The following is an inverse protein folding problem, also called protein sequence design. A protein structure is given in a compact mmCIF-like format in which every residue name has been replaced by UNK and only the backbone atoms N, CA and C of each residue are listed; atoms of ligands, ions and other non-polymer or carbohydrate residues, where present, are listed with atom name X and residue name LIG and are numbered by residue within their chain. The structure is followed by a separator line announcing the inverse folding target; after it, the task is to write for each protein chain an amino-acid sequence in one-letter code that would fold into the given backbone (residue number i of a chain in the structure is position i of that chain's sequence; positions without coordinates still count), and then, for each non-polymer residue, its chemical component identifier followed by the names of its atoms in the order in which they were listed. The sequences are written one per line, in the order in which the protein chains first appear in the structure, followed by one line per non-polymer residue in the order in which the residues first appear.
data_IF_144811303101
#
_entry.id   IF_144811303101
#
_cell.length_a   1.000
_cell.length_b   1.000
_cell.length_c   1.000
_cell.angle_alpha   90.00
_cell.angle_beta   90.00
_cell.angle_gamma   90.00
#
_symmetry.space_group_name_H-M   'P 1'
#
loop_
_entity.id
_entity.type
_entity.pdbx_description
1 polymer ?
#
# COMPACT_ATOMS: atom_id res chain seq x y z
N UNK A 1 -45.78 3.34 -7.79
CA UNK A 1 -44.60 3.05 -8.32
C UNK A 1 -43.59 3.72 -8.41
N UNK A 2 -42.09 4.20 -7.92
CA UNK A 2 -41.25 3.83 -8.21
C UNK A 2 -40.18 4.45 -7.33
N UNK A 3 -38.71 2.86 -7.23
CA UNK A 3 -38.41 2.39 -5.92
C UNK A 3 -37.21 3.55 -5.73
N UNK A 4 -37.48 3.97 -3.85
CA UNK A 4 -36.29 4.22 -3.33
C UNK A 4 -34.98 3.63 -3.87
N UNK A 5 -34.23 3.59 -4.84
CA UNK A 5 -32.85 2.33 -4.71
C UNK A 5 -31.94 3.15 -3.35
N UNK A 6 -31.98 2.25 -2.65
CA UNK A 6 -30.68 1.99 -1.57
C UNK A 6 -29.44 2.14 -2.53
N UNK A 7 -28.86 3.23 -1.92
CA UNK A 7 -27.82 2.86 -2.55
C UNK A 7 -26.83 2.22 -1.18
N UNK A 8 -26.47 1.28 -1.60
CA UNK A 8 -25.37 0.41 -0.20
C UNK A 8 -24.47 1.62 -0.32
N UNK A 9 -24.21 2.22 0.95
CA UNK A 9 -22.64 2.54 1.40
C UNK A 9 -21.85 1.98 1.36
N UNK A 10 -21.36 1.85 0.10
CA UNK A 10 -20.04 0.93 -0.16
C UNK A 10 -19.01 1.01 0.66
N UNK A 11 -19.02 -0.39 1.44
CA UNK A 11 -18.46 -0.85 2.30
C UNK A 11 -16.88 -0.60 1.68
N UNK A 12 -15.93 0.15 1.52
CA UNK A 12 -14.69 0.25 1.24
C UNK A 12 -13.67 -0.55 2.09
N UNK A 13 -14.20 -1.73 1.29
CA UNK A 13 -13.11 -2.94 1.67
C UNK A 13 -12.51 -2.88 0.12
N UNK A 14 -12.06 -1.87 -0.64
CA UNK A 14 -10.83 -2.04 -1.38
C UNK A 14 -10.00 -2.78 -1.07
N UNK A 15 -9.77 -3.77 -2.61
CA UNK A 15 -8.55 -4.42 -2.29
C UNK A 15 -7.22 -4.50 -1.94
N UNK A 16 -6.34 -5.04 -1.48
CA UNK A 16 -5.19 -4.39 -1.44
C UNK A 16 -4.51 -3.23 -2.55
N UNK A 17 -4.82 -3.87 -3.56
CA UNK A 17 -3.99 -2.84 -4.53
C UNK A 17 -5.12 -1.60 -4.64
N UNK A 18 -5.91 -1.29 -4.35
CA UNK A 18 -7.07 0.03 -4.77
C UNK A 18 -6.68 1.09 -3.03
N UNK A 19 -6.31 0.38 -2.28
CA UNK A 19 -6.10 0.74 -1.34
C UNK A 19 -4.13 1.46 -1.24
N UNK A 20 -3.34 0.70 -1.75
CA UNK A 20 -1.91 1.31 -1.97
C UNK A 20 -2.79 2.22 -2.95
N UNK A 21 -3.32 2.15 -4.28
CA UNK A 21 -3.59 3.31 -5.20
C UNK A 21 -4.31 4.48 -4.66
N UNK A 22 -4.79 4.23 -3.67
CA UNK A 22 -5.47 5.78 -3.19
C UNK A 22 -4.89 6.15 -2.18
N UNK A 23 -3.83 5.50 -1.29
CA UNK A 23 -2.81 5.79 -0.66
C UNK A 23 -1.95 6.64 -0.95
N UNK A 24 -1.00 6.11 -2.62
CA UNK A 24 -0.88 6.67 -3.73
C UNK A 24 -0.86 7.92 -3.52
N UNK A 25 -2.15 8.34 -4.17
CA UNK A 25 -3.16 9.43 -4.83
C UNK A 25 -2.83 10.64 -3.79
N UNK A 26 -3.22 10.12 -2.91
CA UNK A 26 -3.87 11.64 -1.97
C UNK A 26 -2.07 11.60 -1.15
N UNK A 27 -0.83 10.91 -1.42
CA UNK A 27 0.29 11.64 -1.45
C UNK A 27 1.05 11.98 -2.02
N UNK A 28 0.54 11.95 -3.39
CA UNK A 28 0.94 12.43 -4.77
C UNK A 28 0.24 13.79 -4.70
N UNK A 29 -0.76 14.20 -4.34
CA UNK A 29 -1.39 14.68 -4.76
C UNK A 29 -1.13 16.42 -3.58
N UNK A 30 -0.62 15.89 -2.07
CA UNK A 30 -0.34 16.55 -0.96
C UNK A 30 0.66 17.02 -0.94
N UNK A 31 1.83 16.88 -2.16
CA UNK A 31 2.81 16.95 -2.09
C UNK A 31 3.64 16.21 -0.86
N UNK A 32 3.91 15.04 -0.66
CA UNK A 32 4.15 14.06 0.23
C UNK A 32 3.75 14.23 1.70
N UNK A 33 3.52 13.06 2.81
CA UNK A 33 4.03 12.86 4.14
C UNK A 33 3.01 10.93 4.04
N UNK A 34 3.01 11.10 5.47
CA UNK A 34 2.13 9.69 5.56
C UNK A 34 0.76 9.38 5.99
N UNK A 35 0.61 8.46 5.15
CA UNK A 35 -1.24 8.05 4.83
C UNK A 35 -1.44 7.29 6.93
N UNK A 36 -3.34 7.61 6.55
CA UNK A 36 -3.55 6.59 7.53
C UNK A 36 -3.76 5.40 7.20
N UNK A 37 -3.45 4.59 7.81
CA UNK A 37 -3.62 2.64 7.81
C UNK A 37 -4.92 2.33 7.30
N UNK A 38 -4.62 1.67 5.82
CA UNK A 38 -5.90 1.26 5.41
C UNK A 38 -5.84 -0.34 5.85
N UNK A 39 -7.33 -0.83 6.83
CA UNK A 39 -7.05 -2.58 6.89
C UNK A 39 -7.31 -2.77 5.61
N UNK A 40 -6.95 -3.95 4.99
CA UNK A 40 -7.25 -5.12 4.08
C UNK A 40 -6.79 -6.70 4.03
N UNK A 41 -7.39 -7.40 3.15
CA UNK A 41 -7.23 -8.65 3.27
C UNK A 41 -6.78 -9.06 1.69
N UNK A 42 -5.53 -9.50 1.70
CA UNK A 42 -4.99 -10.24 0.82
C UNK A 42 -5.18 -11.44 0.76
N UNK A 43 -5.90 -11.80 -0.53
CA UNK A 43 -6.81 -13.23 -0.84
C UNK A 43 -5.27 -14.23 -0.72
N UNK A 44 -5.18 -15.62 -1.17
CA UNK A 44 -4.16 -16.26 -1.00
C UNK A 44 -3.84 -16.51 -2.98
N UNK A 45 -2.67 -16.48 -3.45
CA UNK A 45 -2.44 -15.88 -4.51
C UNK A 45 -2.80 -14.61 -4.81
N UNK A 46 -2.76 -13.91 -4.25
CA UNK A 46 -2.90 -12.47 -4.86
C UNK A 46 -0.94 -11.79 -4.96
N UNK A 47 -0.91 -11.41 -6.34
CA UNK A 47 0.36 -10.67 -6.81
C UNK A 47 -0.28 -9.58 -7.16
N UNK A 48 0.48 -8.61 -6.37
CA UNK A 48 0.77 -7.01 -6.54
C UNK A 48 1.99 -6.91 -6.95
N UNK A 49 1.93 -5.91 -8.26
CA UNK A 49 3.20 -5.44 -8.92
C UNK A 49 3.19 -3.48 -8.94
N UNK A 50 3.91 -2.61 -8.99
CA UNK A 50 3.99 -1.64 -8.84
C UNK A 50 3.33 -0.98 -9.88
N UNK A 51 3.15 -1.89 -11.15
CA UNK A 51 2.56 -1.24 -12.20
C UNK A 51 1.11 -1.47 -12.11
N UNK A 52 0.67 -1.98 -11.17
CA UNK A 52 -0.90 -2.32 -10.66
C UNK A 52 -1.55 -1.16 -9.65
N UNK A 53 -0.40 -0.90 -9.39
CA UNK A 53 -0.63 0.27 -8.30
C UNK A 53 -0.96 2.17 -8.80
N UNK A 54 0.14 2.45 -9.69
CA UNK A 54 0.51 3.24 -10.33
C UNK A 54 -0.26 3.89 -11.32
N UNK A 55 -0.84 2.75 -11.93
CA UNK A 55 -2.02 2.78 -13.04
C UNK A 55 -2.01 4.34 -13.17
N UNK A 56 -2.81 5.32 -12.69
CA UNK A 56 -3.80 6.47 -13.30
C UNK A 56 -2.72 7.62 -12.41
N UNK A 57 -1.56 7.25 -11.58
CA UNK A 57 -0.73 8.47 -10.94
C UNK A 57 0.69 8.76 -11.55
N UNK A 58 0.76 9.44 -11.71
CA UNK A 58 2.07 10.16 -13.36
C UNK A 58 3.21 9.87 -12.02
N UNK A 59 3.65 9.04 -11.69
CA UNK A 59 4.87 8.29 -11.31
C UNK A 59 5.52 6.79 -11.65
N UNK A 60 6.70 7.06 -11.66
CA UNK A 60 7.70 5.69 -12.68
C UNK A 60 7.69 5.06 -11.20
N UNK A 61 8.08 3.62 -11.87
CA UNK A 61 7.94 2.20 -10.43
C UNK A 61 9.29 2.37 -10.35
N UNK A 62 10.05 2.74 -10.33
CA UNK A 62 11.50 3.02 -9.54
C UNK A 62 11.16 4.27 -8.47
N UNK A 63 10.32 4.96 -8.16
CA UNK A 63 9.60 5.72 -7.42
C UNK A 63 9.13 5.29 -6.43
N UNK A 64 8.61 4.16 -6.67
CA UNK A 64 7.63 3.17 -5.58
C UNK A 64 8.38 2.21 -5.29
N UNK A 65 8.14 1.90 -3.41
CA UNK A 65 8.90 0.87 -3.09
C UNK A 65 7.54 0.21 -2.15
N UNK A 66 7.40 -1.27 -1.96
CA UNK A 66 6.88 -2.20 -1.08
C UNK A 66 8.08 -2.55 0.08
N UNK A 67 7.47 -1.93 1.03
CA UNK A 67 8.16 -2.26 2.16
C UNK A 67 6.99 -3.57 2.96
N UNK A 68 7.47 -4.35 4.37
CA UNK A 68 6.74 -5.19 5.30
C UNK A 68 7.43 -4.85 6.41
N UNK A 69 6.63 -4.64 7.28
CA UNK A 69 7.30 -4.65 8.59
C UNK A 69 7.65 -5.66 9.03
N UNK A 70 8.64 -5.52 10.03
CA UNK A 70 9.37 -6.75 11.04
C UNK A 70 8.53 -7.72 11.95
N UNK A 71 7.30 -8.49 11.03
CA UNK A 71 5.88 -8.93 11.77
C UNK A 71 6.05 -10.72 11.39
N UNK A 72 4.99 -11.58 12.19
CA UNK A 72 4.92 -12.42 11.72
C UNK A 72 4.07 -12.75 10.11
N UNK A 73 3.42 -11.72 9.96
CA UNK A 73 2.59 -11.83 8.30
C UNK A 73 3.74 -11.69 7.10
N UNK A 74 4.91 -11.08 7.85
CA UNK A 74 5.71 -11.07 7.04
C UNK A 74 7.09 -11.85 6.22
N UNK A 75 6.46 -13.07 5.74
CA UNK A 75 7.59 -13.93 5.55
C UNK A 75 7.34 -15.00 4.19
N UNK A 76 7.79 -16.04 3.78
CA UNK A 76 7.78 -16.43 2.70
C UNK A 76 6.09 -17.71 2.52
N UNK A 77 6.00 -17.81 3.57
CA UNK A 77 4.84 -18.78 4.12
C UNK A 77 3.12 -17.93 3.55
N UNK A 78 3.27 -16.76 4.17
CA UNK A 78 2.24 -15.38 4.73
C UNK A 78 2.06 -14.34 2.95
N UNK A 79 3.25 -13.65 3.37
CA UNK A 79 2.94 -12.46 2.52
C UNK A 79 4.67 -11.74 2.26
N UNK A 80 4.97 -12.41 0.71
CA UNK A 80 5.99 -12.04 0.67
C UNK A 80 6.41 -10.80 0.36
N UNK A 81 7.14 -9.95 0.57
CA UNK A 81 7.66 -8.81 -0.28
C UNK A 81 9.10 -8.91 -0.75
N UNK A 82 9.44 -8.74 -2.28
CA UNK A 82 10.11 -8.92 -2.85
C UNK A 82 11.45 -8.10 -2.56
N UNK A 83 12.70 -8.21 -2.37
CA UNK A 83 13.72 -7.92 -1.45
C UNK A 83 14.10 -6.44 -2.32
N UNK A 84 13.61 -6.54 -3.59
CA UNK A 84 13.83 -5.39 -4.53
C UNK A 84 12.52 -4.25 -4.21
N UNK A 85 11.80 -4.69 -3.52
CA UNK A 85 10.17 -3.89 -3.60
C UNK A 85 9.64 -3.90 -4.51
N UNK A 86 10.08 -4.39 -5.13
CA UNK A 86 8.81 -4.80 -7.00
C UNK A 86 7.42 -5.13 -7.19
N UNK A 87 7.19 -5.93 -5.80
CA UNK A 87 6.32 -7.23 -5.64
C UNK A 87 6.00 -7.00 -4.52
N UNK A 88 4.68 -7.65 -4.05
CA UNK A 88 4.08 -8.26 -2.66
C UNK A 88 3.39 -9.77 -3.34
N UNK A 89 4.04 -11.18 -2.75
CA UNK A 89 3.27 -12.50 -3.37
C UNK A 89 2.43 -12.66 -1.99
N UNK A 90 0.74 -12.94 -1.94
CA UNK A 90 0.42 -13.51 -1.25
C UNK A 90 0.35 -15.23 -1.11
N UNK A 91 0.79 -16.02 -0.20
CA UNK A 91 0.67 -17.17 -0.61
C UNK A 91 -0.46 -18.07 0.80
N UNK A 92 -1.19 -16.82 1.37
CA UNK A 92 -1.92 -17.39 2.19
C UNK A 92 -2.94 -16.10 2.41
N UNK A 93 -4.44 -16.65 2.92
CA UNK A 93 -5.49 -15.46 3.25
C UNK A 93 -4.82 -14.64 4.05
N UNK A 94 -4.37 -13.45 4.29
CA UNK A 94 -4.11 -12.69 5.44
C UNK A 94 -4.56 -11.11 5.25
N UNK A 95 -5.39 -10.85 6.74
CA UNK A 95 -5.19 -9.35 7.24
C UNK A 95 -4.31 -8.79 7.36
N UNK A 96 -4.22 -7.64 6.94
CA UNK A 96 -2.66 -6.89 7.26
C UNK A 96 -3.69 -5.19 6.98
N UNK A 97 -2.51 -4.02 7.46
CA UNK A 97 -2.83 -2.72 7.68
C UNK A 97 -1.76 -1.70 6.40
N UNK A 98 -2.16 -1.46 5.33
CA UNK A 98 -1.31 -1.05 4.34
C UNK A 98 -1.19 0.68 4.66
N UNK A 99 -0.32 1.52 4.33
CA UNK A 99 0.27 2.76 5.15
C UNK A 99 1.15 3.10 3.63
N UNK A 100 1.06 4.26 3.06
CA UNK A 100 1.82 5.21 1.92
C UNK A 100 2.41 6.33 2.01
N UNK A 101 3.50 6.19 1.98
CA UNK A 101 4.17 7.27 2.89
C UNK A 101 5.11 7.89 1.21
N UNK A 102 5.51 9.34 1.16
CA UNK A 102 6.06 10.01 -0.02
C UNK A 102 7.12 10.80 0.92
N UNK A 103 8.38 11.00 0.67
CA UNK A 103 9.42 12.24 0.78
C UNK A 103 9.66 13.33 0.09
N UNK A 104 9.62 14.39 0.70
CA UNK A 104 9.80 15.64 0.21
C UNK A 104 11.14 16.39 -0.28
N UNK A 105 11.94 15.24 0.52
CA UNK A 105 13.69 15.97 0.76
C UNK A 105 14.34 15.98 -0.37
N UNK A 106 13.77 15.13 -1.45
CA UNK A 106 14.00 15.05 -3.05
C UNK A 106 13.40 15.09 -3.83
N UNK A 107 12.97 16.31 -4.00
CA UNK A 107 12.09 17.06 -5.06
C UNK A 107 12.54 16.51 -6.68
N UNK A 108 13.37 16.12 -6.60
CA UNK A 108 13.88 15.78 -8.44
C UNK A 108 13.60 14.52 -8.53
N UNK A 109 13.43 13.51 -7.34
CA UNK A 109 13.76 11.84 -7.46
C UNK A 109 12.68 11.46 -6.45
N UNK A 110 11.18 11.94 -6.10
CA UNK A 110 9.82 11.60 -5.33
C UNK A 110 9.97 10.18 -5.59
N UNK A 111 10.24 9.30 -3.45
CA UNK A 111 9.97 8.35 -3.04
C UNK A 111 9.10 7.98 -2.62
N UNK A 112 8.32 7.21 -2.86
CA UNK A 112 6.83 6.46 -2.35
C UNK A 112 7.23 5.05 -1.70
N UNK A 113 6.42 5.17 -0.70
CA UNK A 113 6.43 3.92 -0.04
C UNK A 113 5.12 3.25 0.01
N UNK A 114 4.96 1.79 -0.44
CA UNK A 114 3.82 1.15 0.66
C UNK A 114 4.51 0.24 1.45
N UNK A 115 4.51 0.43 2.92
CA UNK A 115 4.27 -0.28 3.83
C UNK A 115 3.06 -1.17 4.43
N UNK A 116 3.12 -2.34 4.56
CA UNK A 116 2.63 -3.51 5.20
C UNK A 116 3.12 -3.96 5.76
N UNK A 117 1.72 -4.35 7.06
CA UNK A 117 1.99 -4.28 8.60
C UNK A 117 0.55 -5.08 9.29
N UNK A 118 1.08 -6.11 10.57
CA UNK A 118 -0.37 -6.29 10.92
C UNK A 118 -1.20 -5.62 12.16
N UNK A 119 -0.46 -4.26 12.18
CA UNK A 119 -0.84 -3.29 12.94
C UNK A 119 -0.42 -2.03 11.70
N UNK A 120 -1.11 -0.93 12.03
CA UNK A 120 -0.92 0.42 11.96
C UNK A 120 0.33 0.86 11.95
N UNK A 121 1.02 1.02 13.04
CA UNK A 121 2.29 1.12 13.99
C UNK A 121 3.52 0.38 12.90
N UNK A 122 3.30 -1.01 12.73
CA UNK A 122 4.25 -1.82 12.03
C UNK A 122 4.39 -1.20 10.34
N UNK A 123 3.35 -1.05 10.16
CA UNK A 123 2.89 -0.54 8.18
C UNK A 123 3.69 0.57 8.00
N UNK A 124 3.71 1.54 8.95
CA UNK A 124 4.13 3.11 9.10
C UNK A 124 5.60 2.32 9.02
N UNK A 125 6.53 2.23 10.33
CA UNK A 125 7.72 1.85 10.47
C UNK A 125 8.15 1.21 9.53
N UNK A 126 7.69 0.19 8.54
CA UNK A 126 8.52 -0.45 7.53
C UNK A 126 8.26 0.61 6.36
N UNK A 127 7.31 1.43 6.21
CA UNK A 127 7.02 2.63 5.20
C UNK A 127 8.20 3.44 5.37
N UNK A 128 8.65 4.14 6.21
CA UNK A 128 9.46 5.24 6.57
C UNK A 128 11.05 4.57 6.61
N UNK A 129 11.67 3.49 7.71
CA UNK A 129 12.17 2.40 7.48
C UNK A 129 13.09 2.38 6.25
N UNK A 130 12.21 1.47 5.19
CA UNK A 130 12.91 1.06 3.71
C UNK A 130 12.87 2.43 2.88
N UNK A 131 12.20 3.29 3.14
CA UNK A 131 11.97 4.65 2.07
C UNK A 131 13.04 5.74 2.65
N UNK A 132 13.44 5.88 4.00
CA UNK A 132 14.44 6.54 4.30
C UNK A 132 13.65 7.80 5.09
N UNK A 133 12.61 7.78 4.73
CA UNK A 133 11.48 9.36 5.05
C UNK A 133 11.46 9.20 6.26
N UNK A 134 12.67 10.49 6.84
CA UNK A 134 12.11 11.00 8.67
C UNK A 134 11.44 12.05 8.75
#
# INVERSE_FOLDING_TARGET
MNAFFFQPVASCVGGPVDAMHDGLGITWSKGFGITTAKKVTFENGALIVKSSVIRDIPISEDELQFACGDTAICNSDNLNVASDGSKIDANRRIEAQIVVCGDSEKPGVPRYCVGVGQSAEEARTACTSACGIA
#
